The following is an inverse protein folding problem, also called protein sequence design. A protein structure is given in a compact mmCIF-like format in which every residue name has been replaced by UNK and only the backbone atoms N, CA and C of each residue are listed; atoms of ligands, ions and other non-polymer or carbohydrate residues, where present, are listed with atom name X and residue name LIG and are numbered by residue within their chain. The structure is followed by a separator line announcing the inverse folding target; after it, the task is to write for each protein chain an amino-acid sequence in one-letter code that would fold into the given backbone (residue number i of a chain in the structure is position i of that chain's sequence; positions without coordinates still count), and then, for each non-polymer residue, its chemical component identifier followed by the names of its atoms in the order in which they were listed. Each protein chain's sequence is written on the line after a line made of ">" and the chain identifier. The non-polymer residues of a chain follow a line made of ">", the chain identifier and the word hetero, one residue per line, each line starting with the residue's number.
data_IF_874547397313
#
_entry.id   IF_874547397313
#
_cell.length_a   1.000
_cell.length_b   1.000
_cell.length_c   1.000
_cell.angle_alpha   90.00
_cell.angle_beta   90.00
_cell.angle_gamma   90.00
#
_symmetry.space_group_name_H-M   'P 1'
#
loop_
_entity.id
_entity.type
_entity.pdbx_description
1 polymer ?
#
# COMPACT_ATOMS: atom_id res chain seq x y z
N UNK A 1 29.03 19.13 13.54
CA UNK A 1 28.93 17.63 13.44
C UNK A 1 27.38 17.02 12.52
N UNK A 2 27.52 17.93 11.05
CA UNK A 2 26.26 18.23 10.30
C UNK A 2 25.71 16.61 9.60
N UNK A 3 24.05 16.55 9.79
CA UNK A 3 23.90 14.82 9.63
C UNK A 3 23.77 15.00 7.61
N UNK A 4 24.31 13.98 7.66
CA UNK A 4 24.47 13.29 6.10
C UNK A 4 22.70 13.22 5.43
N UNK A 5 21.77 14.16 5.03
CA UNK A 5 20.47 14.24 4.69
C UNK A 5 21.12 13.75 2.58
N UNK A 6 22.29 13.45 2.81
CA UNK A 6 22.56 12.59 1.28
C UNK A 6 22.56 11.63 1.02
N UNK A 7 22.75 10.55 2.05
CA UNK A 7 23.18 9.22 1.50
C UNK A 7 21.83 8.35 1.21
N UNK A 8 20.73 8.84 2.42
CA UNK A 8 19.27 8.30 2.51
C UNK A 8 19.22 8.17 0.64
N UNK A 9 19.11 8.94 -0.15
CA UNK A 9 18.47 9.05 -1.65
C UNK A 9 19.26 8.11 -2.57
N UNK A 10 19.85 6.94 -2.33
CA UNK A 10 19.93 6.22 -3.29
C UNK A 10 19.77 4.24 -3.72
N UNK A 11 18.52 4.45 -2.20
CA UNK A 11 18.11 2.71 -2.53
C UNK A 11 16.87 2.74 -2.85
N UNK A 12 16.14 3.58 -3.18
CA UNK A 12 14.77 3.59 -4.01
C UNK A 12 14.81 2.97 -5.36
N UNK A 13 15.87 1.92 -5.81
CA UNK A 13 15.80 1.68 -7.15
C UNK A 13 15.84 0.43 -7.45
N UNK A 14 14.72 -0.63 -6.62
CA UNK A 14 14.00 -1.93 -6.95
C UNK A 14 12.63 -2.42 -6.25
N UNK A 15 11.88 -1.63 -5.87
CA UNK A 15 11.06 -1.97 -5.27
C UNK A 15 9.39 -2.24 -5.93
N UNK A 16 9.37 -1.18 -7.09
CA UNK A 16 7.74 -2.03 -7.76
C UNK A 16 8.25 -3.03 -8.82
N UNK A 17 9.33 -3.64 -8.87
CA UNK A 17 9.56 -4.07 -10.39
C UNK A 17 8.94 -5.98 -10.36
N UNK A 18 8.89 -5.84 -9.10
CA UNK A 18 8.24 -7.67 -9.14
C UNK A 18 6.93 -7.51 -8.82
N UNK A 19 5.63 -6.32 -8.31
CA UNK A 19 4.72 -6.50 -8.16
C UNK A 19 4.18 -6.10 -9.69
N UNK A 20 4.74 -5.37 -10.77
CA UNK A 20 4.41 -4.90 -12.08
C UNK A 20 4.35 -6.84 -12.32
N UNK A 21 5.41 -7.50 -12.30
CA UNK A 21 5.71 -8.34 -13.23
C UNK A 21 4.89 -9.99 -12.61
N UNK A 22 4.37 -9.60 -11.14
CA UNK A 22 3.50 -10.72 -11.04
C UNK A 22 2.41 -10.19 -11.40
N UNK A 23 1.81 -9.06 -11.31
CA UNK A 23 0.36 -8.75 -11.94
C UNK A 23 0.39 -8.42 -13.75
N UNK A 24 1.26 -8.17 -14.34
CA UNK A 24 1.43 -8.90 -15.75
C UNK A 24 1.78 -9.89 -16.03
N UNK A 25 0.84 -10.82 -16.01
CA UNK A 25 0.97 -12.25 -17.01
C UNK A 25 1.41 -12.08 -18.29
N UNK A 26 2.45 -13.10 -18.36
CA UNK A 26 3.30 -13.76 -19.61
C UNK A 26 2.01 -13.39 -20.27
N UNK A 27 2.26 -13.18 -21.75
CA UNK A 27 1.05 -13.06 -22.87
C UNK A 27 1.43 -14.56 -22.92
N UNK A 28 0.20 -15.36 -23.19
CA UNK A 28 0.06 -16.60 -23.60
C UNK A 28 -0.79 -16.41 -24.94
N UNK A 29 -0.11 -17.39 -25.73
CA UNK A 29 -0.13 -17.10 -27.45
C UNK A 29 -1.69 -17.51 -27.25
N UNK A 30 -2.68 -16.65 -28.04
CA UNK A 30 -4.21 -16.96 -28.11
C UNK A 30 -4.42 -18.82 -29.02
N UNK A 31 -5.11 -18.85 -28.00
CA UNK A 31 -6.36 -20.15 -28.50
C UNK A 31 -7.29 -19.96 -28.61
N UNK A 32 -8.42 -19.64 -29.16
CA UNK A 32 -9.76 -19.44 -29.39
C UNK A 32 -10.18 -20.51 -28.90
N UNK A 33 -11.29 -20.41 -27.64
CA UNK A 33 -12.29 -21.05 -27.76
C UNK A 33 -13.41 -21.06 -26.83
N UNK A 34 -14.74 -20.85 -27.43
CA UNK A 34 -15.86 -20.09 -27.15
C UNK A 34 -16.32 -21.38 -25.77
N UNK A 35 -16.64 -20.69 -24.76
CA UNK A 35 -17.28 -21.80 -23.26
C UNK A 35 -17.97 -20.44 -22.50
N UNK A 36 -19.02 -20.80 -21.79
CA UNK A 36 -19.75 -19.55 -21.71
C UNK A 36 -19.77 -18.75 -20.49
N UNK A 37 -20.25 -17.44 -20.24
CA UNK A 37 -19.87 -16.70 -19.42
C UNK A 37 -20.48 -17.51 -17.72
N UNK A 38 -19.46 -17.51 -16.77
CA UNK A 38 -19.68 -17.70 -15.19
C UNK A 38 -20.33 -16.61 -14.69
N UNK A 39 -21.41 -16.94 -14.12
CA UNK A 39 -21.54 -15.96 -13.18
C UNK A 39 -21.04 -16.19 -11.82
N UNK A 40 -20.91 -14.70 -11.20
CA UNK A 40 -20.05 -14.58 -10.42
C UNK A 40 -18.43 -14.60 -9.98
N UNK A 41 -17.69 -13.39 -10.03
CA UNK A 41 -16.30 -13.42 -9.39
C UNK A 41 -16.66 -12.44 -8.38
N UNK A 42 -16.41 -13.22 -7.15
CA UNK A 42 -16.41 -12.83 -6.12
C UNK A 42 -15.00 -11.65 -5.91
N UNK A 43 -15.32 -9.78 -6.11
CA UNK A 43 -13.42 -9.78 -6.48
C UNK A 43 -13.24 -9.35 -4.98
N UNK A 44 -14.16 -8.44 -3.79
CA UNK A 44 -13.71 -8.58 -2.74
C UNK A 44 -12.80 -9.36 -2.36
N UNK A 45 -11.33 -8.99 -2.13
CA UNK A 45 -9.94 -9.93 -1.88
C UNK A 45 -9.95 -10.55 -0.68
N UNK A 46 -10.93 -11.73 -0.11
CA UNK A 46 -11.04 -12.47 1.12
C UNK A 46 -9.73 -12.38 1.30
N UNK A 47 -9.28 -12.31 2.86
CA UNK A 47 -8.17 -12.26 3.41
C UNK A 47 -8.38 -12.72 4.91
N UNK A 48 -7.27 -13.54 5.74
CA UNK A 48 -7.47 -13.69 6.44
C UNK A 48 -7.20 -12.65 7.62
N UNK A 49 -7.02 -11.55 6.84
CA UNK A 49 -6.47 -10.37 7.93
C UNK A 49 -8.16 -9.56 7.74
N UNK A 50 -9.51 -9.73 7.31
CA UNK A 50 -10.71 -8.61 7.36
C UNK A 50 -11.27 -8.40 8.57
N UNK A 51 -11.18 -9.40 9.37
CA UNK A 51 -11.64 -8.90 10.67
C UNK A 51 -11.07 -8.19 11.21
N UNK A 52 -9.43 -8.62 11.25
CA UNK A 52 -8.40 -7.92 12.16
C UNK A 52 -8.30 -6.02 11.33
N UNK A 53 -8.28 -5.78 9.72
CA UNK A 53 -8.83 -4.80 9.18
C UNK A 53 -9.71 -4.25 9.66
N UNK A 54 -10.89 -4.72 9.92
CA UNK A 54 -12.43 -4.35 10.10
C UNK A 54 -12.32 -3.02 11.14
N UNK A 55 -11.69 -3.88 12.08
CA UNK A 55 -11.48 -3.75 13.51
C UNK A 55 -10.65 -2.37 13.53
N UNK A 56 -9.31 -2.60 13.20
CA UNK A 56 -8.87 -1.06 13.06
C UNK A 56 -9.13 -0.35 12.23
N UNK A 57 -9.95 -0.02 11.17
CA UNK A 57 -10.39 0.66 10.23
C UNK A 57 -11.28 1.43 11.49
N UNK A 58 -12.36 0.87 11.99
CA UNK A 58 -13.30 1.21 12.92
C UNK A 58 -12.73 2.36 14.02
N UNK A 59 -11.62 1.85 14.35
CA UNK A 59 -11.11 2.52 16.06
C UNK A 59 -10.46 4.11 15.64
N UNK A 60 -9.70 4.23 13.62
CA UNK A 60 -8.59 4.90 13.12
C UNK A 60 -9.90 5.99 12.14
N UNK A 61 -11.22 5.18 12.00
CA UNK A 61 -12.04 5.93 11.13
C UNK A 61 -11.31 6.34 9.60
N UNK A 62 -11.42 5.12 9.57
CA UNK A 62 -10.69 4.87 7.96
C UNK A 62 -11.26 3.58 6.50
N UNK A 63 -11.91 3.74 5.74
CA UNK A 63 -12.26 3.05 4.85
C UNK A 63 -11.38 1.72 4.55
N UNK A 64 -12.09 0.85 5.20
CA UNK A 64 -11.33 -1.19 5.67
C UNK A 64 -10.84 -1.38 3.93
N UNK A 65 -11.94 -1.04 2.80
CA UNK A 65 -11.53 -0.98 1.73
C UNK A 65 -10.25 -0.38 0.84
N UNK A 66 -10.04 1.11 1.63
CA UNK A 66 -8.84 1.55 1.10
C UNK A 66 -7.93 1.18 2.21
N UNK A 67 -7.90 0.42 3.22
CA UNK A 67 -6.62 -0.24 3.94
C UNK A 67 -6.39 -1.83 3.36
N UNK A 68 -7.33 -2.19 2.49
CA UNK A 68 -7.37 -3.58 1.91
C UNK A 68 -6.18 -3.03 0.39
N UNK A 69 -6.86 -1.82 -0.30
CA UNK A 69 -6.15 -1.52 -1.59
C UNK A 69 -4.67 -1.03 -1.27
N UNK A 70 -4.84 -0.33 -0.09
CA UNK A 70 -3.02 -0.36 0.44
C UNK A 70 -2.15 -1.73 0.69
N UNK A 71 -2.77 -2.72 1.55
CA UNK A 71 -2.38 -4.16 1.72
C UNK A 71 -1.85 -4.81 0.40
N UNK A 72 -2.72 -4.83 -0.36
CA UNK A 72 -2.90 -5.69 -1.56
C UNK A 72 -1.35 -4.87 -2.34
N UNK A 73 -1.57 -3.55 -2.55
CA UNK A 73 -0.38 -3.11 -3.70
C UNK A 73 0.55 -3.04 -2.58
N UNK A 74 1.07 -3.45 -1.27
CA UNK A 74 2.60 -3.43 -0.47
C UNK A 74 2.64 -4.61 -0.84
N UNK A 75 1.78 -5.43 -0.05
CA UNK A 75 2.84 -6.68 0.38
C UNK A 75 1.62 -7.64 -0.61
N UNK A 76 0.71 -7.87 -1.24
CA UNK A 76 -0.27 -8.47 -1.40
C UNK A 76 -0.86 -9.46 -0.70
N UNK A 77 -1.26 -9.12 0.61
CA UNK A 77 -1.49 -9.69 2.00
C UNK A 77 -0.40 -10.71 2.51
N UNK A 78 0.63 -10.35 2.20
CA UNK A 78 1.87 -11.17 2.83
C UNK A 78 2.57 -10.68 3.96
N UNK A 79 2.20 -11.40 5.00
CA UNK A 79 2.24 -10.99 6.36
C UNK A 79 3.99 -10.45 6.90
N UNK A 80 4.78 -11.43 5.47
CA UNK A 80 6.17 -11.63 6.24
C UNK A 80 6.98 -10.88 5.03
N UNK A 81 6.30 -10.40 4.17
CA UNK A 81 6.33 -9.55 2.92
C UNK A 81 8.18 -8.67 3.62
N UNK A 82 9.19 -8.56 2.56
CA UNK A 82 10.45 -7.68 2.93
C UNK A 82 11.19 -6.95 1.87
N UNK A 83 10.56 -5.69 1.52
CA UNK A 83 10.97 -5.03 0.57
C UNK A 83 13.19 -4.86 0.60
N UNK A 84 13.43 -4.50 -0.64
CA UNK A 84 14.40 -4.23 -0.74
C UNK A 84 15.35 -3.03 0.12
N UNK A 85 14.69 -1.94 0.36
CA UNK A 85 14.71 -1.38 1.22
C UNK A 85 14.42 -1.50 2.84
N UNK A 86 13.40 -2.59 3.10
CA UNK A 86 13.85 -2.96 4.67
C UNK A 86 12.48 -2.88 4.56
N UNK A 87 11.30 -2.41 4.33
CA UNK A 87 10.13 -2.16 4.69
C UNK A 87 9.32 -3.65 4.82
N UNK A 88 8.38 -3.63 5.73
CA UNK A 88 8.03 -5.14 6.51
C UNK A 88 6.93 -5.06 6.46
N UNK A 89 6.34 -6.70 6.13
CA UNK A 89 4.68 -6.40 6.77
C UNK A 89 3.63 -6.14 6.14
N UNK A 90 2.34 -6.51 6.80
CA UNK A 90 1.27 -6.07 5.32
C UNK A 90 1.16 -4.91 4.71
N UNK A 91 1.64 -4.09 6.19
CA UNK A 91 1.51 -2.40 5.16
C UNK A 91 2.85 -1.66 5.18
N UNK A 92 3.86 -2.68 4.75
CA UNK A 92 5.07 -2.28 4.92
C UNK A 92 5.63 -1.44 4.91
N UNK A 93 5.94 -1.34 6.53
CA UNK A 93 6.33 -0.16 7.47
C UNK A 93 7.73 -0.34 7.16
N UNK A 94 8.58 1.01 7.27
CA UNK A 94 10.32 1.23 7.62
C UNK A 94 10.25 1.21 9.28
N UNK A 95 11.26 0.35 9.21
CA UNK A 95 11.37 0.17 11.00
C UNK A 95 11.64 1.51 12.15
N UNK A 96 12.15 2.57 11.53
CA UNK A 96 11.63 4.05 11.71
C UNK A 96 10.50 5.06 12.40
N UNK A 97 9.52 4.14 11.10
CA UNK A 97 8.32 4.52 11.75
C UNK A 97 7.57 3.87 11.87
N UNK A 98 7.67 2.46 12.03
CA UNK A 98 7.15 1.74 12.97
C UNK A 98 7.40 1.53 14.19
N UNK A 99 8.64 2.11 15.14
CA UNK A 99 8.89 1.87 16.26
C UNK A 99 8.60 3.67 16.60
N UNK A 100 8.38 4.71 16.01
CA UNK A 100 7.36 6.16 16.59
C UNK A 100 6.16 5.75 16.07
N UNK A 101 5.26 4.75 15.92
CA UNK A 101 4.12 4.00 16.03
C UNK A 101 3.76 3.04 16.97
N UNK A 102 4.87 2.43 17.49
CA UNK A 102 5.11 1.71 18.77
C UNK A 102 4.45 0.05 18.33
N UNK A 103 5.19 -0.14 16.97
CA UNK A 103 4.99 -1.29 16.58
C UNK A 103 6.37 -2.10 16.91
N UNK A 104 6.56 -3.06 17.84
CA UNK A 104 7.70 -3.70 18.16
C UNK A 104 8.03 -4.82 17.29
N UNK A 105 7.38 -5.70 16.74
CA UNK A 105 7.45 -6.93 15.65
C UNK A 105 6.09 -6.30 14.51
N UNK A 106 7.40 -5.76 13.53
CA UNK A 106 6.60 -5.25 11.67
C UNK A 106 5.89 -6.49 11.16
N UNK A 107 5.85 -7.74 11.49
CA UNK A 107 6.03 -9.07 10.67
C UNK A 107 4.59 -9.63 11.34
N UNK A 108 4.16 -9.33 12.93
CA UNK A 108 2.86 -9.62 13.73
C UNK A 108 1.97 -8.40 13.44
N UNK A 109 0.62 -9.40 12.22
CA UNK A 109 -0.15 -8.59 11.43
C UNK A 109 -0.62 -7.30 12.36
N UNK A 110 -1.06 -7.83 13.41
CA UNK A 110 -1.98 -6.45 14.41
C UNK A 110 -1.14 -5.56 14.81
N UNK A 111 -0.47 -5.70 15.18
CA UNK A 111 0.97 -4.25 15.07
C UNK A 111 0.79 -3.45 13.57
N UNK A 112 1.11 -4.57 12.93
CA UNK A 112 1.76 -3.80 11.56
C UNK A 112 0.48 -3.26 10.66
N UNK A 113 -0.83 -3.70 10.79
CA UNK A 113 -2.26 -2.89 10.51
C UNK A 113 -2.47 -1.71 10.91
N UNK A 114 -1.97 -2.02 12.36
CA UNK A 114 -2.46 -0.78 13.78
C UNK A 114 -1.39 0.28 13.23
N UNK A 115 0.28 -0.13 12.95
CA UNK A 115 0.63 1.18 12.86
C UNK A 115 0.46 1.89 10.82
N UNK A 116 0.41 0.94 9.90
CA UNK A 116 -0.27 1.16 8.43
C UNK A 116 -0.95 2.34 8.42
N UNK A 117 -2.27 1.71 9.39
CA UNK A 117 -3.84 2.73 10.05
C UNK A 117 -3.47 3.81 10.19
N UNK A 118 -2.78 3.74 11.35
CA UNK A 118 -2.46 4.98 12.37
C UNK A 118 -1.50 6.05 11.23
N UNK A 119 -0.43 5.91 10.67
CA UNK A 119 0.41 6.64 9.34
C UNK A 119 -0.53 6.88 8.58
N UNK A 120 -1.44 6.45 8.05
CA UNK A 120 -2.20 6.25 6.18
C UNK A 120 -3.07 7.57 7.12
N UNK A 121 -4.05 7.45 8.62
CA UNK A 121 -4.67 8.22 8.84
C UNK A 121 -4.18 9.96 9.31
N UNK A 122 -2.67 9.86 9.41
CA UNK A 122 -1.68 11.12 9.94
C UNK A 122 -1.98 11.78 8.51
N UNK A 123 -1.56 11.06 7.40
CA UNK A 123 -1.57 11.67 6.07
C UNK A 123 -2.45 12.14 5.62
N UNK A 124 -3.79 11.42 5.65
CA UNK A 124 -4.97 11.89 5.31
C UNK A 124 -5.62 13.24 6.03
N UNK A 125 -5.14 13.27 7.27
CA UNK A 125 -5.70 14.14 7.98
C UNK A 125 -4.62 15.63 7.59
N UNK A 126 -3.37 15.46 7.76
CA UNK A 126 -2.18 16.23 7.07
C UNK A 126 -2.68 17.00 5.59
N UNK A 127 -2.72 15.86 4.67
CA UNK A 127 -3.21 16.58 3.34
C UNK A 127 -4.30 16.76 2.95
N UNK A 128 -5.53 16.46 3.39
CA UNK A 128 -6.96 16.70 3.16
C UNK A 128 -7.30 15.84 1.80
N UNK A 129 -6.37 15.80 0.78
CA UNK A 129 -6.83 15.02 -0.64
C UNK A 129 -6.50 13.76 -0.15
N UNK A 130 -7.14 12.33 -1.15
CA UNK A 130 -6.35 11.37 -0.58
C UNK A 130 -4.94 11.10 -1.58
N UNK A 131 -5.20 11.80 -2.77
CA UNK A 131 -3.84 11.59 -3.62
C UNK A 131 -2.30 11.53 -3.45
N UNK A 132 -2.37 13.40 -2.24
CA UNK A 132 -1.22 13.57 -1.47
C UNK A 132 -1.37 12.42 -0.20
N UNK A 133 -2.30 11.94 0.62
CA UNK A 133 -2.24 11.34 1.43
C UNK A 133 -1.46 9.91 0.84
N UNK A 134 -1.84 9.73 0.42
CA UNK A 134 -1.15 8.00 -0.73
C UNK A 134 0.36 8.16 -1.30
N UNK A 135 0.70 9.32 -1.60
CA UNK A 135 1.83 10.06 -2.22
C UNK A 135 2.83 10.13 -0.82
N UNK A 136 1.94 11.19 0.28
CA UNK A 136 3.23 10.76 1.40
C UNK A 136 3.25 9.54 2.19
N UNK A 137 2.33 8.46 2.65
CA UNK A 137 2.64 7.80 2.91
C UNK A 137 3.53 6.39 1.92
N UNK A 138 3.74 6.58 0.53
CA UNK A 138 4.97 5.78 -0.36
C UNK A 138 6.26 6.82 0.04
N UNK A 139 6.33 7.92 -0.49
CA UNK A 139 7.41 8.69 -0.55
C UNK A 139 7.93 9.44 0.64
N UNK A 140 7.01 9.44 1.71
CA UNK A 140 7.35 10.17 3.08
C UNK A 140 6.51 11.85 3.05
N UNK A 141 6.60 12.37 3.82
CA UNK A 141 5.56 13.64 3.65
C UNK A 141 5.88 14.87 2.94
N UNK A 142 8.07 15.14 3.54
CA UNK A 142 8.50 15.80 3.67
C UNK A 142 8.77 16.07 1.18
N UNK A 143 8.79 14.98 1.24
CA UNK A 143 8.51 14.90 -0.39
C UNK A 143 7.81 15.82 -0.96
N UNK A 144 6.37 15.23 -0.83
CA UNK A 144 4.93 16.12 -0.98
C UNK A 144 5.13 17.46 -0.61
N UNK A 145 6.29 17.99 0.53
CA UNK A 145 5.63 19.40 0.90
C UNK A 145 6.81 20.12 0.01
N UNK A 146 7.73 19.11 -0.33
CA UNK A 146 8.82 19.32 -1.01
C UNK A 146 8.21 20.07 -2.66
N UNK A 147 7.48 19.61 -3.09
CA UNK A 147 7.43 19.33 -4.18
C UNK A 147 5.87 19.83 -4.42
N UNK A 148 5.25 20.02 -3.23
CA UNK A 148 3.75 21.10 -3.75
C UNK A 148 2.37 20.14 -4.49
N UNK A 149 2.93 19.09 -4.18
CA UNK A 149 1.94 17.73 -4.67
C UNK A 149 2.75 16.31 -4.79
N UNK A 150 2.27 15.35 -5.77
CA UNK A 150 2.84 14.13 -5.53
C UNK A 150 4.04 14.67 -6.20
N UNK A 151 5.11 13.92 -5.68
CA UNK A 151 6.43 14.10 -6.24
C UNK A 151 6.42 13.23 -7.37
N UNK A 152 7.72 13.89 -8.55
CA UNK A 152 7.84 13.60 -9.86
C UNK A 152 8.62 12.10 -9.97
N UNK A 153 8.56 11.51 -8.95
CA UNK A 153 8.57 9.78 -8.79
C UNK A 153 7.83 8.84 -9.65
N UNK A 154 8.30 8.02 -10.62
CA UNK A 154 7.74 7.62 -11.15
C UNK A 154 7.06 6.17 -10.27
N UNK A 155 7.42 5.55 -9.42
CA UNK A 155 7.06 5.07 -8.25
C UNK A 155 6.31 4.98 -7.73
N UNK A 156 6.10 6.78 -6.61
CA UNK A 156 5.10 7.00 -6.35
C UNK A 156 3.76 7.23 -7.49
N UNK A 157 3.93 8.02 -8.49
CA UNK A 157 2.78 8.37 -9.08
C UNK A 157 1.98 6.65 -9.26
N UNK A 158 3.09 5.59 -9.68
CA UNK A 158 2.18 4.30 -10.05
C UNK A 158 1.36 3.78 -8.76
N UNK A 159 2.37 3.97 -7.63
CA UNK A 159 1.97 3.51 -6.13
C UNK A 159 0.42 3.95 -6.21
N UNK A 160 0.21 5.46 -6.34
CA UNK A 160 -0.93 6.22 -6.31
C UNK A 160 -1.94 5.78 -6.79
N UNK A 161 -1.88 5.33 -8.27
CA UNK A 161 -2.67 4.99 -9.20
C UNK A 161 -3.11 3.63 -9.12
N UNK A 162 -2.08 2.64 -8.50
CA UNK A 162 -2.70 1.42 -8.14
C UNK A 162 -3.78 1.49 -7.59
N UNK A 163 -3.09 1.98 -5.63
CA UNK A 163 -3.94 2.09 -4.97
C UNK A 163 -5.89 2.40 -4.94
N UNK A 164 -5.69 3.40 -5.96
CA UNK A 164 -7.35 3.88 -6.29
C UNK A 164 -7.48 3.24 -7.00
N UNK A 165 -6.83 2.33 -8.20
CA UNK A 165 -7.51 1.28 -8.91
C UNK A 165 -8.20 0.08 -8.22
N UNK A 166 -7.46 -0.28 -7.09
CA UNK A 166 -7.49 -1.52 -6.13
C UNK A 166 -9.13 -0.96 -5.59
N UNK A 167 -8.63 0.17 -4.91
CA UNK A 167 -9.82 0.21 -4.29
C UNK A 167 -10.85 0.76 -4.45
N UNK A 168 -11.32 1.49 -5.71
CA UNK A 168 -12.73 1.65 -6.43
C UNK A 168 -13.39 0.10 -7.16
N UNK A 169 -12.55 -0.93 -7.08
CA UNK A 169 -12.70 -2.51 -7.52
C UNK A 169 -13.38 -2.76 -6.25
N UNK A 170 -12.72 -2.32 -4.76
CA UNK A 170 -13.14 -2.96 -3.57
C UNK A 170 -14.75 -2.52 -3.26
N UNK A 171 -14.71 -1.21 -3.95
CA UNK A 171 -16.14 -0.13 -3.49
C UNK A 171 -17.26 -1.00 -4.26
N UNK A 172 -17.19 -0.57 -6.24
CA UNK A 172 -18.03 -1.62 -7.06
C UNK A 172 -18.35 -2.97 -6.32
N UNK A 173 -17.86 -3.39 -5.12
CA UNK A 173 -17.88 -4.99 -4.85
C UNK A 173 -18.87 -5.01 -3.78
N UNK A 174 -19.04 -3.89 -2.92
CA UNK A 174 -19.54 -4.19 -1.98
C UNK A 174 -20.84 -3.12 -1.91
N UNK A 175 -21.04 -2.49 -3.29
CA UNK A 175 -22.22 -1.63 -3.29
C UNK A 175 -23.71 -3.01 -4.40
#
# INVERSE_FOLDING_TARGET
>A
MSLELGSLRARIQGMLYRAVLSALGKPAAKRLSTSPVSPGRNTGYPSDFDHLIAEVCQRHGVDPALVKAVIKVESNFDSRAVSRAGAKGLMQLMDATGKQLGVKDPFDPRQNVEGGVTYLRQMMDRYGDLSLALAAYNAGPHAVDRFGGIPPYAETQLYVSLVHRVHRRLCDHLA
#
